data_IF_502769577223
#
_entry.id   IF_502769577223
#
_cell.length_a   1.000
_cell.length_b   1.000
_cell.length_c   1.000
_cell.angle_alpha   90.00
_cell.angle_beta   90.00
_cell.angle_gamma   90.00
#
_symmetry.space_group_name_H-M   'P 1'
#
loop_
_entity.id
_entity.type
_entity.pdbx_description
1 polymer ?
#
# COMPACT_ATOMS: atom_id res chain seq x y z
N UNK A 1 0.91 6.17 -21.25
CA UNK A 1 0.96 7.38 -22.10
C UNK A 1 -0.74 8.25 -22.45
N UNK A 2 -1.23 9.56 -22.21
CA UNK A 2 -2.91 9.60 -22.99
C UNK A 2 -3.10 9.48 -24.31
N UNK A 3 -1.89 9.66 -25.38
CA UNK A 3 -2.65 9.01 -26.60
C UNK A 3 -3.16 7.67 -27.09
N UNK A 4 -2.35 6.88 -25.59
CA UNK A 4 -2.48 5.60 -25.65
C UNK A 4 -3.74 4.89 -25.37
N UNK A 5 -4.13 5.71 -24.18
CA UNK A 5 -5.43 5.79 -23.51
C UNK A 5 -6.68 6.19 -24.49
N UNK A 6 -6.70 6.82 -25.38
CA UNK A 6 -6.77 7.33 -26.23
C UNK A 6 -7.45 6.15 -27.43
N UNK A 7 -6.43 5.75 -27.93
CA UNK A 7 -6.37 4.35 -29.16
C UNK A 7 -6.79 3.59 -28.40
N UNK A 8 -6.67 2.81 -26.68
CA UNK A 8 -7.06 2.20 -26.71
C UNK A 8 -8.96 1.83 -26.39
N UNK A 9 -9.60 3.27 -25.49
CA UNK A 9 -11.01 3.59 -25.52
C UNK A 9 -11.97 4.14 -26.54
N UNK A 10 -11.19 4.54 -27.95
CA UNK A 10 -11.87 4.81 -29.16
C UNK A 10 -11.57 4.01 -30.47
N UNK A 11 -12.23 4.17 -31.45
CA UNK A 11 -11.50 3.95 -32.44
C UNK A 11 -11.42 4.91 -33.47
N UNK A 12 -10.36 5.88 -32.91
CA UNK A 12 -10.12 7.54 -33.41
C UNK A 12 -8.22 6.22 -34.25
N UNK A 13 -8.54 6.93 -35.76
CA UNK A 13 -7.23 6.70 -36.47
C UNK A 13 -6.47 8.00 -35.74
N UNK A 14 -6.46 8.97 -35.15
CA UNK A 14 -5.59 10.06 -34.85
C UNK A 14 -5.79 10.49 -33.47
N UNK A 15 -5.01 9.75 -32.55
CA UNK A 15 -5.43 9.79 -30.92
C UNK A 15 -5.25 11.32 -30.38
N UNK A 16 -3.93 11.81 -30.81
CA UNK A 16 -3.77 13.38 -30.90
C UNK A 16 -4.93 14.02 -31.01
N UNK A 17 -5.07 14.07 -32.13
CA UNK A 17 -6.42 14.85 -32.85
C UNK A 17 -7.31 14.69 -31.76
N UNK A 18 -7.90 13.80 -31.63
CA UNK A 18 -8.62 13.64 -30.72
C UNK A 18 -8.70 14.14 -28.62
N UNK A 19 -7.80 14.47 -28.68
CA UNK A 19 -7.39 14.44 -27.21
C UNK A 19 -7.57 16.25 -27.31
N UNK A 20 -7.19 16.67 -28.98
CA UNK A 20 -7.56 18.23 -29.24
C UNK A 20 -9.18 18.73 -29.10
N UNK A 21 -10.13 17.31 -29.59
CA UNK A 21 -10.93 17.57 -29.72
C UNK A 21 -11.80 17.00 -28.08
N UNK A 22 -11.64 16.18 -27.19
CA UNK A 22 -12.29 16.32 -26.19
C UNK A 22 -11.86 17.28 -25.60
N UNK A 23 -10.81 18.16 -25.67
CA UNK A 23 -10.33 19.34 -24.66
C UNK A 23 -11.46 20.68 -25.12
N UNK A 24 -11.57 20.62 -26.41
CA UNK A 24 -12.17 21.97 -26.84
C UNK A 24 -14.09 21.58 -26.42
N UNK A 25 -14.87 19.97 -26.41
CA UNK A 25 -15.91 20.06 -25.87
C UNK A 25 -15.89 20.05 -24.47
N UNK A 26 -14.77 19.72 -23.64
CA UNK A 26 -14.68 19.95 -22.32
C UNK A 26 -14.37 21.07 -21.90
N UNK A 27 -14.54 22.38 -21.34
CA UNK A 27 -14.04 23.21 -20.91
C UNK A 27 -13.31 22.94 -19.89
N UNK A 28 -13.69 22.48 -18.53
CA UNK A 28 -13.30 22.36 -17.64
C UNK A 28 -11.80 21.29 -17.61
N UNK A 29 -11.53 20.60 -18.38
CA UNK A 29 -10.89 19.70 -18.69
C UNK A 29 -9.75 20.77 -19.18
N UNK A 30 -9.97 21.62 -20.14
CA UNK A 30 -9.12 22.28 -21.00
C UNK A 30 -8.18 23.29 -20.26
N UNK A 31 -8.93 24.05 -19.50
CA UNK A 31 -8.83 24.54 -17.88
C UNK A 31 -7.53 23.86 -17.40
N UNK A 32 -8.11 22.45 -16.91
CA UNK A 32 -6.97 21.83 -15.96
C UNK A 32 -6.55 21.13 -16.59
N UNK A 33 -5.74 21.11 -17.78
CA UNK A 33 -5.03 20.60 -18.26
C UNK A 33 -3.55 20.17 -18.33
N UNK A 34 -3.09 21.57 -17.86
CA UNK A 34 -1.42 21.52 -17.00
C UNK A 34 -1.31 20.49 -15.81
N UNK A 35 -2.79 20.48 -14.91
CA UNK A 35 -2.62 20.21 -13.82
C UNK A 35 -2.99 18.14 -14.09
N UNK A 36 -3.47 17.99 -15.10
CA UNK A 36 -3.94 16.57 -15.53
C UNK A 36 -2.98 16.36 -16.71
N UNK A 37 -2.27 16.20 -17.18
CA UNK A 37 -1.40 16.30 -18.57
C UNK A 37 0.07 16.80 -18.26
N UNK A 38 0.86 15.90 -18.18
CA UNK A 38 2.36 16.66 -18.40
C UNK A 38 3.09 16.45 -19.32
N UNK A 39 4.28 17.17 -20.14
CA UNK A 39 4.80 16.31 -21.51
C UNK A 39 5.95 16.14 -20.87
N UNK A 40 6.46 14.83 -21.31
CA UNK A 40 7.34 14.11 -20.71
C UNK A 40 8.02 13.78 -22.14
N UNK A 41 9.47 13.26 -22.21
CA UNK A 41 10.09 12.82 -22.91
C UNK A 41 10.20 11.38 -22.70
N UNK A 42 9.61 11.12 -24.04
CA UNK A 42 9.57 8.98 -23.70
C UNK A 42 10.31 8.44 -24.68
N UNK A 43 10.50 7.17 -25.03
CA UNK A 43 11.41 6.69 -25.49
C UNK A 43 10.37 5.97 -26.65
N UNK A 44 9.61 5.85 -27.83
CA UNK A 44 8.79 5.04 -28.77
C UNK A 44 9.71 4.32 -29.77
N UNK A 45 9.33 3.78 -30.43
CA UNK A 45 9.83 2.95 -31.28
C UNK A 45 10.49 3.65 -32.65
N UNK A 46 9.79 5.07 -32.80
CA UNK A 46 10.27 6.31 -33.54
C UNK A 46 11.46 7.12 -33.09
N UNK A 47 11.71 6.66 -31.98
CA UNK A 47 13.04 7.49 -31.50
C UNK A 47 11.92 8.23 -29.55
N UNK A 48 12.75 9.11 -29.50
CA UNK A 48 12.17 10.29 -28.16
C UNK A 48 11.58 10.88 -28.59
N UNK A 49 10.28 11.26 -28.17
CA UNK A 49 9.03 11.87 -28.33
C UNK A 49 8.55 12.74 -27.41
N UNK A 50 8.26 14.05 -26.96
CA UNK A 50 7.53 14.61 -25.99
C UNK A 50 5.86 14.36 -26.07
N UNK A 51 5.52 13.36 -24.98
CA UNK A 51 4.10 12.78 -25.09
C UNK A 51 3.56 13.47 -24.10
N UNK A 52 2.12 13.66 -23.80
CA UNK A 52 1.19 14.07 -22.94
C UNK A 52 0.99 12.79 -21.84
N UNK A 53 1.50 12.88 -20.73
CA UNK A 53 1.41 11.45 -19.87
C UNK A 53 0.90 12.11 -18.68
N UNK A 54 -0.01 11.09 -17.79
CA UNK A 54 -0.53 11.60 -16.68
C UNK A 54 -0.65 10.73 -15.94
N UNK A 55 -0.96 11.04 -14.60
CA UNK A 55 -1.06 9.79 -13.49
C UNK A 55 -2.19 9.54 -13.46
N UNK A 56 -2.82 8.49 -12.83
CA UNK A 56 -3.78 7.51 -12.59
C UNK A 56 -5.23 8.44 -11.96
N UNK A 57 -5.06 9.54 -11.53
CA UNK A 57 -6.60 10.63 -11.60
C UNK A 57 -6.38 11.25 -12.68
N UNK A 58 -5.47 12.04 -13.28
CA UNK A 58 -5.29 12.54 -14.37
C UNK A 58 -6.18 11.77 -16.15
N UNK A 59 -5.67 10.31 -15.66
CA UNK A 59 -6.47 9.52 -17.12
C UNK A 59 -7.79 9.42 -16.58
N UNK A 60 -7.96 9.05 -14.92
CA UNK A 60 -9.13 8.65 -14.80
C UNK A 60 -10.32 9.74 -15.01
N UNK A 61 -9.78 11.58 -15.18
CA UNK A 61 -10.41 12.63 -15.41
C UNK A 61 -10.66 12.78 -17.11
N UNK A 62 -9.47 12.02 -17.82
CA UNK A 62 -9.55 12.41 -19.15
C UNK A 62 -10.61 11.36 -19.74
N UNK A 63 -10.56 9.88 -19.05
CA UNK A 63 -11.71 9.21 -19.40
C UNK A 63 -13.07 9.62 -19.60
N UNK A 64 -13.93 10.48 -18.43
CA UNK A 64 -14.81 11.03 -18.24
C UNK A 64 -15.41 11.76 -19.41
N UNK A 65 -14.29 11.99 -19.75
CA UNK A 65 -14.73 13.19 -21.32
C UNK A 65 -14.84 12.57 -22.18
N UNK A 66 -14.22 11.19 -22.28
CA UNK A 66 -14.47 10.25 -23.62
C UNK A 66 -15.63 10.16 -24.02
N UNK A 67 -16.29 10.39 -25.11
CA UNK A 67 -17.71 10.39 -25.64
C UNK A 67 -17.97 8.96 -26.37
N UNK A 68 -17.35 7.78 -26.01
CA UNK A 68 -17.07 6.55 -27.02
C UNK A 68 -17.40 5.44 -25.76
N UNK A 69 -18.37 4.66 -26.91
CA UNK A 69 -18.80 3.54 -26.17
C UNK A 69 -17.79 2.70 -25.48
N UNK A 70 -16.52 2.35 -25.99
CA UNK A 70 -15.60 1.78 -25.32
C UNK A 70 -15.56 2.34 -23.72
N UNK A 71 -15.79 3.63 -23.80
CA UNK A 71 -14.95 3.88 -22.54
C UNK A 71 -16.16 3.88 -21.07
N UNK A 72 -17.05 3.49 -21.79
CA UNK A 72 -18.57 3.45 -20.92
C UNK A 72 -18.72 1.88 -19.79
N UNK A 73 -17.84 1.06 -20.08
CA UNK A 73 -17.81 0.08 -18.97
C UNK A 73 -17.11 0.75 -17.91
N UNK A 74 -16.00 1.61 -18.28
CA UNK A 74 -15.41 1.85 -17.26
C UNK A 74 -16.00 3.20 -16.54
N UNK A 75 -16.57 4.01 -17.32
CA UNK A 75 -17.41 4.95 -16.38
C UNK A 75 -18.35 4.69 -15.39
N UNK A 76 -19.02 3.31 -15.80
CA UNK A 76 -20.26 2.73 -15.26
C UNK A 76 -19.31 2.06 -13.52
N UNK A 77 -18.06 1.50 -14.16
CA UNK A 77 -16.79 1.09 -13.16
C UNK A 77 -16.59 2.36 -12.18
N UNK A 78 -16.03 3.18 -12.16
CA UNK A 78 -16.08 4.62 -11.45
C UNK A 78 -16.78 4.80 -11.32
N UNK A 79 -18.23 5.22 -10.99
CA UNK A 79 -19.77 5.32 -10.70
C UNK A 79 -20.11 4.66 -9.27
N UNK A 80 -20.10 2.83 -9.85
CA UNK A 80 -19.54 2.07 -8.49
C UNK A 80 -19.10 1.95 -7.59
N UNK A 81 -17.30 2.47 -8.35
CA UNK A 81 -16.46 2.92 -6.92
C UNK A 81 -16.70 4.24 -5.88
N UNK A 82 -17.31 5.11 -6.85
CA UNK A 82 -17.77 6.10 -5.95
C UNK A 82 -19.46 6.08 -5.07
N UNK A 83 -19.97 5.38 -5.82
CA UNK A 83 -21.24 4.86 -4.79
C UNK A 83 -21.01 3.78 -3.70
N UNK A 84 -20.06 3.07 -3.72
CA UNK A 84 -19.59 1.69 -3.02
C UNK A 84 -18.52 2.75 -1.82
N UNK A 85 -17.98 4.02 -1.81
CA UNK A 85 -17.18 4.77 -1.09
C UNK A 85 -18.17 5.59 0.07
N UNK A 86 -18.84 5.94 -0.73
CA UNK A 86 -20.17 6.51 -0.27
C UNK A 86 -20.77 5.94 1.16
N UNK A 87 -20.88 4.33 0.48
CA UNK A 87 -21.84 3.68 1.55
C UNK A 87 -20.97 3.28 2.35
N UNK A 88 -19.43 3.02 2.12
CA UNK A 88 -18.56 2.98 3.49
C UNK A 88 -18.37 4.31 4.31
N UNK A 89 -18.73 5.58 3.76
CA UNK A 89 -19.17 6.71 4.64
C UNK A 89 -20.11 6.62 5.76
N UNK A 90 -21.26 5.73 5.17
CA UNK A 90 -22.29 5.61 5.83
C UNK A 90 -22.31 4.20 7.03
N UNK A 91 -21.48 3.59 6.62
CA UNK A 91 -21.53 1.92 7.23
C UNK A 91 -19.89 1.63 7.43
N UNK A 92 -19.11 1.90 8.02
CA UNK A 92 -17.64 1.70 7.97
C UNK A 92 -17.02 0.24 8.07
N UNK A 93 -18.04 -0.85 8.35
CA UNK A 93 -17.99 -2.11 8.48
C UNK A 93 -17.73 -2.65 7.21
N UNK A 94 -18.52 -2.10 6.01
CA UNK A 94 -18.51 -2.17 4.28
C UNK A 94 -16.58 -2.08 4.09
N UNK A 95 -16.17 -1.12 4.19
CA UNK A 95 -14.61 -1.09 4.59
C UNK A 95 -13.61 -2.22 4.89
N UNK A 96 -14.34 -2.63 5.80
CA UNK A 96 -13.70 -3.70 6.86
C UNK A 96 -13.83 -5.47 5.84
N UNK A 97 -15.18 -5.58 5.52
CA UNK A 97 -15.26 -6.41 4.43
C UNK A 97 -14.62 -6.45 3.32
N UNK A 98 -14.89 -5.24 2.41
CA UNK A 98 -14.15 -5.00 0.98
C UNK A 98 -12.58 -5.62 1.65
N UNK A 99 -11.83 -5.08 2.50
CA UNK A 99 -10.78 -5.48 2.50
C UNK A 99 -10.14 -6.84 2.81
N UNK A 100 -11.31 -7.62 4.00
CA UNK A 100 -11.12 -8.89 4.02
C UNK A 100 -11.50 -9.70 2.97
N UNK A 101 -11.86 -9.40 1.35
CA UNK A 101 -12.69 -9.51 0.59
C UNK A 101 -11.22 -9.85 -0.68
N UNK A 102 -10.43 -8.15 -0.37
CA UNK A 102 -9.75 -8.21 -1.56
C UNK A 102 -8.22 -9.34 -0.99
N UNK A 103 -8.21 -9.58 0.13
CA UNK A 103 -7.38 -10.36 0.74
C UNK A 103 -7.49 -11.62 0.06
N UNK A 104 -8.56 -12.02 0.74
CA UNK A 104 -9.61 -13.76 -0.20
C UNK A 104 -8.86 -13.91 -1.71
N UNK A 105 -9.68 -12.45 -2.35
CA UNK A 105 -9.30 -12.89 -4.06
C UNK A 105 -7.75 -12.68 -4.35
N UNK A 106 -7.18 -12.23 -3.42
CA UNK A 106 -5.75 -12.89 -3.69
C UNK A 106 -4.88 -13.80 -3.28
N UNK A 107 -6.13 -15.01 -2.84
CA UNK A 107 -5.53 -16.05 -2.51
C UNK A 107 -5.27 -15.84 -0.92
N UNK A 108 -5.16 -15.39 -0.01
CA UNK A 108 -4.50 -15.57 1.72
C UNK A 108 -5.82 -16.29 2.32
N UNK A 109 -5.64 -17.15 3.41
CA UNK A 109 -6.61 -17.89 3.98
C UNK A 109 -7.54 -16.55 4.77
N UNK A 110 -8.44 -17.43 5.39
CA UNK A 110 -9.33 -16.02 6.56
C UNK A 110 -8.76 -16.43 7.90
N UNK A 111 -8.03 -17.40 8.47
CA UNK A 111 -6.91 -17.44 9.35
C UNK A 111 -5.92 -16.43 9.33
N UNK A 112 -5.30 -16.08 8.12
CA UNK A 112 -4.00 -15.33 7.87
C UNK A 112 -4.52 -13.67 7.91
N UNK A 113 -5.81 -13.79 7.51
CA UNK A 113 -6.45 -12.34 7.09
C UNK A 113 -7.05 -11.89 8.12
N UNK A 114 -6.68 -12.71 8.76
CA UNK A 114 -7.64 -12.09 10.79
C UNK A 114 -6.33 -11.77 11.22
N UNK A 115 -5.29 -12.21 11.19
CA UNK A 115 -3.59 -11.75 11.78
C UNK A 115 -3.18 -10.47 11.12
N UNK A 116 -3.59 -10.65 10.16
CA UNK A 116 -3.18 -9.26 9.32
C UNK A 116 -3.75 -7.54 9.76
N UNK A 117 -5.72 -8.21 9.90
CA UNK A 117 -6.46 -7.12 10.56
C UNK A 117 -5.72 -6.51 11.79
N UNK A 118 -5.94 -7.57 12.68
CA UNK A 118 -5.14 -7.76 14.03
C UNK A 118 -4.31 -6.85 13.86
N UNK A 119 -3.07 -6.83 13.19
CA UNK A 119 -1.80 -6.49 13.07
C UNK A 119 -1.87 -4.83 12.45
N UNK A 120 -2.92 -4.55 11.74
CA UNK A 120 -2.84 -2.98 11.05
C UNK A 120 -3.58 -2.59 12.09
N UNK A 121 -4.15 -2.90 13.16
CA UNK A 121 -5.04 -2.20 14.18
C UNK A 121 -4.00 -2.30 15.59
N UNK A 122 -2.91 -2.93 15.64
CA UNK A 122 -1.98 -3.23 16.31
C UNK A 122 -1.31 -2.12 16.14
N UNK A 123 -0.85 -1.79 14.74
CA UNK A 123 0.12 -0.63 14.32
C UNK A 123 -0.57 0.79 14.44
N UNK A 124 -1.77 1.04 13.89
CA UNK A 124 -2.41 2.11 14.30
C UNK A 124 -2.53 2.87 15.63
N UNK A 125 -2.67 1.54 16.47
CA UNK A 125 -2.35 2.09 18.22
C UNK A 125 -1.55 2.42 18.77
N UNK A 126 -0.42 1.58 18.42
CA UNK A 126 0.83 2.38 18.21
C UNK A 126 1.65 3.63 18.12
N UNK A 127 1.17 4.02 16.42
CA UNK A 127 1.51 4.87 15.70
C UNK A 127 0.66 5.70 16.57
N UNK A 128 -0.67 6.04 17.10
CA UNK A 128 -1.16 7.41 17.53
C UNK A 128 -0.61 7.54 19.35
N UNK A 129 -0.14 6.17 19.99
CA UNK A 129 0.73 6.96 21.19
C UNK A 129 1.59 7.42 20.83
N UNK A 130 2.44 7.40 19.26
CA UNK A 130 3.61 7.98 19.38
C UNK A 130 2.81 9.33 18.99
N UNK A 131 2.50 9.58 17.93
CA UNK A 131 1.73 11.14 17.99
C UNK A 131 1.78 11.81 18.58
N UNK A 132 0.95 11.22 19.77
CA UNK A 132 0.73 11.93 21.13
C UNK A 132 1.62 12.30 22.36
N UNK A 133 2.74 11.54 21.47
CA UNK A 133 3.56 12.18 22.27
C UNK A 133 4.98 12.42 21.80
N UNK A 134 4.68 13.74 20.79
CA UNK A 134 5.37 14.97 19.86
C UNK A 134 6.43 14.06 19.34
N UNK A 135 6.19 12.56 18.40
CA UNK A 135 6.60 12.06 17.56
C UNK A 135 6.36 12.65 16.31
N UNK A 136 6.81 13.40 15.82
CA UNK A 136 6.14 14.59 14.80
C UNK A 136 6.65 13.98 13.14
N UNK A 137 7.98 13.74 12.77
CA UNK A 137 8.41 13.82 11.98
C UNK A 137 8.66 12.33 11.05
N UNK A 138 7.77 12.05 9.81
CA UNK A 138 7.62 10.85 9.07
C UNK A 138 9.10 9.93 9.20
N UNK A 139 10.22 10.32 9.21
CA UNK A 139 11.63 9.62 9.27
C UNK A 139 11.53 9.25 10.71
N UNK A 140 11.07 9.92 11.43
CA UNK A 140 11.13 9.55 12.89
C UNK A 140 9.95 7.57 13.09
N UNK A 141 8.82 8.12 12.80
CA UNK A 141 7.93 6.88 12.53
C UNK A 141 8.57 5.48 12.08
N UNK A 142 9.74 5.98 10.97
CA UNK A 142 10.69 4.59 9.71
C UNK A 142 11.51 4.42 10.94
N UNK A 143 12.30 5.10 11.61
CA UNK A 143 13.37 5.15 12.37
C UNK A 143 12.56 4.00 13.45
N UNK A 144 11.49 4.58 14.23
CA UNK A 144 10.81 3.33 15.70
C UNK A 144 10.73 2.36 15.26
N UNK A 145 10.08 2.22 13.77
CA UNK A 145 9.08 0.65 12.94
C UNK A 145 10.44 0.13 12.62
N UNK A 146 11.77 0.39 12.33
CA UNK A 146 13.06 -0.07 11.97
C UNK A 146 13.19 -1.10 13.17
N UNK A 147 14.02 0.24 14.65
CA UNK A 147 14.06 -0.56 15.92
C UNK A 147 13.42 -1.62 16.20
N UNK A 148 12.15 -1.88 16.32
CA UNK A 148 11.13 -2.73 16.70
C UNK A 148 11.26 -3.78 15.68
N UNK A 149 11.61 -3.89 14.43
CA UNK A 149 11.96 -4.38 13.52
C UNK A 149 13.46 -5.24 13.92
N UNK A 150 14.41 -4.45 14.11
CA UNK A 150 15.81 -4.45 14.06
C UNK A 150 16.06 -5.63 15.03
N UNK A 151 15.01 -5.39 16.88
CA UNK A 151 15.23 -6.05 17.71
C UNK A 151 14.16 -7.38 17.78
N UNK A 152 13.47 -7.07 17.09
CA UNK A 152 12.31 -8.82 17.04
C UNK A 152 12.97 -9.86 16.05
N UNK A 153 13.63 -9.37 14.48
CA UNK A 153 14.18 -10.49 13.74
C UNK A 153 15.43 -10.34 13.61
N UNK A 154 15.97 -8.98 14.30
CA UNK A 154 17.51 -9.02 13.39
C UNK A 154 17.53 -8.03 12.31
N UNK A 155 16.32 -7.80 11.96
CA UNK A 155 16.71 -7.27 10.35
C UNK A 155 15.77 -6.07 10.54
N UNK A 156 16.34 -4.55 9.83
CA UNK A 156 15.42 -3.78 9.47
C UNK A 156 14.43 -4.14 8.59
N UNK A 157 13.36 -3.12 8.54
CA UNK A 157 12.25 -3.88 7.17
C UNK A 157 12.72 -3.35 5.82
N UNK A 158 13.78 -2.61 5.48
CA UNK A 158 14.39 -2.64 4.36
C UNK A 158 15.22 -3.73 3.95
N UNK A 159 15.96 -4.34 5.18
CA UNK A 159 17.22 -5.55 4.99
C UNK A 159 16.26 -7.06 4.62
N UNK A 160 14.82 -7.07 5.57
CA UNK A 160 14.13 -8.10 5.72
C UNK A 160 13.01 -8.08 4.25
N UNK A 161 12.51 -6.86 3.94
CA UNK A 161 12.22 -7.13 2.48
C UNK A 161 13.49 -8.07 1.18
N UNK A 162 14.94 -7.29 1.09
CA UNK A 162 15.96 -7.95 0.75
C UNK A 162 15.92 -9.14 0.79
N UNK A 163 15.94 -9.53 2.25
CA UNK A 163 15.68 -11.08 2.25
C UNK A 163 15.02 -11.87 2.13
N UNK A 164 13.50 -11.69 1.52
CA UNK A 164 12.66 -12.26 1.29
C UNK A 164 12.24 -11.61 -0.50
N UNK A 165 13.09 -11.33 -1.10
CA UNK A 165 13.30 -10.92 -2.71
C UNK A 165 12.67 -9.99 -2.87
N UNK A 166 11.91 -9.04 -1.94
CA UNK A 166 10.41 -8.19 -2.69
C UNK A 166 11.45 -6.78 -2.57
N UNK A 167 10.84 -6.15 -3.60
CA UNK A 167 11.02 -4.53 -4.06
C UNK A 167 10.06 -3.58 -3.67
N UNK A 168 8.88 -3.42 -4.23
CA UNK A 168 8.02 -2.20 -3.79
C UNK A 168 6.63 -2.67 -2.92
N UNK A 169 6.65 -4.05 -2.46
CA UNK A 169 5.67 -4.71 -1.91
C UNK A 169 6.03 -4.98 -0.82
N UNK A 170 4.08 -5.11 0.22
CA UNK A 170 3.95 -4.50 1.24
C UNK A 170 4.99 -5.97 2.45
N UNK A 171 5.89 -5.48 3.01
CA UNK A 171 6.44 -6.53 3.60
C UNK A 171 5.53 -7.60 4.96
N UNK A 172 4.70 -6.99 5.23
CA UNK A 172 3.65 -7.79 6.22
C UNK A 172 2.82 -8.94 5.27
N UNK A 173 2.64 -8.32 4.01
CA UNK A 173 1.63 -9.28 3.04
C UNK A 173 2.20 -10.46 2.69
N UNK A 174 3.92 -10.53 2.64
CA UNK A 174 4.54 -11.33 2.57
C UNK A 174 5.20 -12.78 3.98
N UNK A 175 4.45 -11.77 4.60
CA UNK A 175 4.91 -12.68 6.34
C UNK A 175 4.13 -14.26 6.25
N UNK A 176 4.86 -15.13 7.03
CA UNK A 176 4.00 -16.07 8.02
C UNK A 176 3.45 -16.05 8.87
N UNK A 177 2.70 -17.07 9.30
CA UNK A 177 1.84 -16.79 10.59
C UNK A 177 2.59 -16.00 11.89
N UNK A 178 3.84 -16.98 12.32
CA UNK A 178 4.67 -16.21 12.99
C UNK A 178 5.49 -14.89 13.06
N UNK A 179 5.94 -15.09 11.82
CA UNK A 179 6.03 -13.51 11.45
C UNK A 179 5.38 -12.20 11.71
N UNK A 180 3.97 -12.63 11.43
CA UNK A 180 2.74 -11.50 11.83
C UNK A 180 2.98 -11.17 13.36
N UNK A 181 3.00 -12.54 14.22
CA UNK A 181 2.82 -12.94 15.55
C UNK A 181 3.54 -12.18 16.30
N UNK A 182 4.93 -12.35 15.84
CA UNK A 182 5.85 -11.68 16.20
C UNK A 182 6.06 -10.20 16.02
N UNK A 183 5.91 -9.75 14.81
CA UNK A 183 5.57 -8.61 14.56
C UNK A 183 4.49 -7.69 15.71
N UNK A 184 3.70 -8.42 15.51
CA UNK A 184 2.22 -7.85 16.77
C UNK A 184 2.51 -7.97 18.23
N UNK A 185 3.15 -8.95 18.72
CA UNK A 185 4.35 -9.00 19.87
C UNK A 185 4.95 -7.59 20.22
N UNK A 186 5.75 -7.07 19.06
CA UNK A 186 7.10 -6.41 19.17
C UNK A 186 5.77 -4.84 19.06
N UNK A 187 5.18 -4.93 18.67
CA UNK A 187 4.55 -3.35 18.50
C UNK A 187 3.92 -3.32 19.51
N UNK A 188 2.82 -3.83 20.32
CA UNK A 188 1.98 -4.64 21.48
C UNK A 188 3.10 -4.36 22.83
N UNK A 189 4.02 -4.87 22.59
CA UNK A 189 5.15 -3.94 23.58
C UNK A 189 5.83 -3.27 23.62
N UNK A 190 6.11 -2.41 22.53
CA UNK A 190 6.66 -1.11 22.37
C UNK A 190 4.81 -0.30 22.97
N UNK A 191 4.29 -0.29 22.57
CA UNK A 191 2.70 0.17 23.21
C UNK A 191 2.87 0.47 24.24
N UNK A 192 2.58 -0.61 25.11
CA UNK A 192 3.06 -0.84 26.46
C UNK A 192 4.06 -0.24 27.39
N UNK A 193 5.15 -0.29 27.11
CA UNK A 193 6.23 0.26 27.52
C UNK A 193 6.11 1.99 27.25
N UNK A 194 6.08 1.80 25.90
CA UNK A 194 5.93 3.85 25.40
C UNK A 194 4.64 4.16 26.55
N UNK A 195 3.48 3.67 26.92
CA UNK A 195 2.49 4.58 27.91
C UNK A 195 2.93 4.34 29.61
N UNK A 196 3.47 2.82 30.03
CA UNK A 196 4.23 2.77 31.21
C UNK A 196 5.42 3.80 31.58
N UNK A 197 6.15 3.75 30.80
CA UNK A 197 7.19 4.64 31.19
C UNK A 197 6.93 6.22 31.14
N UNK A 198 5.58 6.47 30.56
CA UNK A 198 5.22 7.75 29.90
C UNK A 198 6.32 8.69 29.19
N UNK A 199 6.92 7.52 27.76
CA UNK A 199 7.79 7.90 27.28
C UNK A 199 7.90 9.22 26.18
N UNK A 200 8.13 10.13 25.98
CA UNK A 200 8.22 11.49 25.52
C UNK A 200 9.24 12.00 24.44
N UNK A 201 8.49 12.38 23.27
CA UNK A 201 9.55 12.49 22.39
C UNK A 201 10.04 11.70 21.32
N UNK A 202 10.96 11.72 20.64
CA UNK A 202 12.05 10.94 19.73
C UNK A 202 12.31 9.55 20.22
N UNK A 203 13.42 10.55 21.30
CA UNK A 203 14.68 9.58 21.70
C UNK A 203 14.13 8.71 23.11
N UNK A 204 13.10 8.45 23.85
CA UNK A 204 12.54 8.06 25.14
C UNK A 204 11.40 6.92 23.98
N UNK A 205 10.64 7.56 23.17
CA UNK A 205 10.47 6.63 22.72
C UNK A 205 11.03 5.90 21.62
N UNK A 206 12.29 6.02 21.25
CA UNK A 206 13.03 5.11 20.20
C UNK A 206 13.59 3.98 21.41
N UNK A 207 14.13 4.27 22.66
CA UNK A 207 14.31 3.11 23.40
C UNK A 207 13.07 2.41 24.03
N UNK A 208 12.05 2.64 24.10
CA UNK A 208 10.63 2.00 24.52
C UNK A 208 10.28 1.26 22.92
N UNK A 209 10.79 1.79 22.16
CA UNK A 209 10.62 0.86 20.71
C UNK A 209 11.88 -0.53 20.94
N UNK A 210 12.96 -0.37 21.44
CA UNK A 210 13.98 -0.68 21.31
C UNK A 210 13.60 -2.48 22.25
N UNK A 211 13.17 -1.91 23.41
CA UNK A 211 12.71 -2.44 24.37
C UNK A 211 11.44 -3.95 24.48
N UNK A 212 10.37 -2.83 23.71
CA UNK A 212 9.21 -3.80 23.16
C UNK A 212 9.68 -4.97 21.70
N UNK A 213 10.60 -4.21 21.20
CA UNK A 213 11.36 -4.99 19.87
C UNK A 213 11.87 -6.13 20.44
N UNK A 214 12.89 -6.05 21.67
CA UNK A 214 13.40 -7.31 22.81
C UNK A 214 12.42 -8.08 23.32
N UNK A 215 11.19 -7.78 23.57
CA UNK A 215 10.71 -8.74 24.45
C UNK A 215 9.99 -9.81 23.00
N UNK A 216 9.69 -9.45 21.91
CA UNK A 216 9.35 -9.91 21.06
C UNK A 216 10.80 -11.37 20.39
N UNK A 217 11.92 -10.73 19.94
CA UNK A 217 13.14 -10.95 20.25
C UNK A 217 13.37 -11.96 20.78
N UNK A 218 13.38 -12.04 21.64
CA UNK A 218 13.80 -13.27 23.11
C UNK A 218 12.35 -13.88 22.91
N UNK A 219 11.53 -13.95 23.24
CA UNK A 219 10.08 -15.08 23.12
C UNK A 219 10.63 -15.47 21.64
N UNK A 220 11.17 -14.95 20.57
CA UNK A 220 11.17 -15.71 19.02
C UNK A 220 12.79 -16.77 19.35
N UNK A 221 13.09 -16.27 19.68
CA UNK A 221 14.40 -16.91 19.86
C UNK A 221 14.39 -18.29 20.82
N UNK A 222 13.83 -18.18 21.79
CA UNK A 222 12.75 -19.11 22.59
C UNK A 222 12.34 -19.80 21.93
N UNK A 223 11.63 -19.76 21.68
CA UNK A 223 10.89 -20.79 20.33
C UNK A 223 11.55 -21.26 19.19
N UNK A 224 12.29 -20.67 18.93
CA UNK A 224 13.27 -21.33 17.92
C UNK A 224 14.18 -22.04 18.73
N UNK A 225 14.58 -22.20 19.49
CA UNK A 225 15.39 -22.93 20.51
C UNK A 225 14.77 -24.00 20.56
N UNK A 226 13.24 -24.44 21.28
CA UNK A 226 12.58 -25.21 21.89
C UNK A 226 12.13 -26.19 20.51
N UNK A 227 11.92 -25.31 19.70
CA UNK A 227 11.40 -26.24 18.49
C UNK A 227 11.90 -26.49 16.97
N UNK A 228 13.15 -26.30 16.96
CA UNK A 228 14.00 -26.56 16.34
C UNK A 228 14.08 -25.78 15.00
N UNK A 229 13.35 -24.57 14.93
CA UNK A 229 12.87 -23.87 13.52
C UNK A 229 12.94 -22.61 13.50
N UNK A 230 13.22 -22.30 12.37
CA UNK A 230 13.76 -20.89 12.08
C UNK A 230 12.36 -20.27 12.37
N UNK A 231 11.89 -18.87 12.43
CA UNK A 231 10.13 -17.75 12.62
C UNK A 231 10.96 -17.44 11.51
N UNK A 232 11.84 -16.94 11.32
CA UNK A 232 12.31 -16.11 9.65
C UNK A 232 11.96 -17.14 8.50
N UNK A 233 11.62 -16.70 7.38
CA UNK A 233 11.77 -17.61 6.20
C UNK A 233 11.96 -16.71 4.96
N UNK A 234 12.86 -17.08 3.90
CA UNK A 234 12.65 -16.57 2.75
C UNK A 234 11.28 -16.58 1.95
N UNK A 235 10.66 -17.91 1.96
CA UNK A 235 9.24 -18.26 1.80
C UNK A 235 8.44 -17.03 1.99
N UNK A 236 7.26 -16.61 1.00
CA UNK A 236 6.66 -15.71 1.09
C UNK A 236 5.06 -16.54 0.87
N UNK A 237 4.32 -15.73 2.08
CA UNK A 237 2.85 -16.74 2.29
C UNK A 237 2.44 -17.02 0.80
N UNK A 238 2.53 -16.00 0.17
CA UNK A 238 1.81 -16.40 -1.34
C UNK A 238 2.93 -16.63 -1.98
N UNK A 239 2.97 -17.72 -3.24
CA UNK A 239 4.11 -17.56 -4.37
C UNK A 239 3.36 -16.48 -5.32
N UNK A 240 4.86 -16.36 -5.72
CA UNK A 240 4.62 -14.82 -6.82
C UNK A 240 3.66 -15.19 -7.99
N UNK A 241 3.11 -16.35 -8.40
CA UNK A 241 2.45 -17.45 -9.32
C UNK A 241 0.86 -16.60 -8.96
N UNK A 242 0.40 -16.51 -8.10
CA UNK A 242 -1.03 -16.68 -7.89
C UNK A 242 -1.54 -14.85 -8.07
N UNK A 243 -0.31 -13.43 -7.92
CA UNK A 243 -0.61 -12.67 -7.83
C UNK A 243 -1.19 -11.65 -9.10
N UNK A 244 -1.15 -12.91 -9.92
CA UNK A 244 -1.02 -12.12 -11.40
C UNK A 244 -2.80 -12.50 -12.02
N UNK A 245 -3.42 -12.80 -10.99
CA UNK A 245 -4.98 -13.64 -11.83
C UNK A 245 -5.58 -12.88 -11.18
N UNK A 246 -5.48 -11.52 -11.04
CA UNK A 246 -6.11 -10.44 -10.58
C UNK A 246 -6.87 -9.38 -11.01
N UNK A 247 -5.91 -9.68 -12.08
CA UNK A 247 -6.08 -7.92 -13.24
C UNK A 247 -6.60 -8.73 -14.93
N UNK A 248 -7.14 -9.45 -14.84
CA UNK A 248 -7.94 -10.20 -15.90
C UNK A 248 -9.62 -9.99 -15.57
#
# INVERSE_FOLDING_TARGET
MVVDVIAALTDSVQPDGYIKDIRRRDPELSKGWVQIATPLSVQTPGGVQKLNCANTEGIFRIIQSIPSPKAEPFKRWLARVGYERIKEIEDPELATKRTRALYKAKGYSDAWIEKRLRGIAIREELTDQWQKRDVKEPKEYEILTAEISKATFGLTPSAYKKFKGLKRENLRDHMNDLELIFSMLGEASTKEITINKNAQGFIETKQAAQEGGAVAGNARKELERKSGKKVLTRENYLKKTQSKKLLN
#
